data_IF_821117944433
#
_entry.id   IF_821117944433
#
_cell.length_a   1.000
_cell.length_b   1.000
_cell.length_c   1.000
_cell.angle_alpha   90.00
_cell.angle_beta   90.00
_cell.angle_gamma   90.00
#
_symmetry.space_group_name_H-M   'P 1'
#
loop_
_entity.id
_entity.type
_entity.pdbx_description
1 polymer ?
#
# COMPACT_ATOMS: atom_id res chain seq x y z
N UNK A 1 -16.62 -10.62 -11.98
CA UNK A 1 -16.18 -9.07 -11.55
C UNK A 1 -14.50 -9.05 -12.29
N UNK A 2 -14.00 -8.53 -13.41
CA UNK A 2 -13.16 -7.85 -13.61
C UNK A 2 -11.99 -7.22 -12.66
N UNK A 3 -10.90 -8.47 -11.82
CA UNK A 3 -9.93 -7.51 -10.41
C UNK A 3 -9.23 -6.38 -11.43
N UNK A 4 -9.29 -5.20 -10.94
CA UNK A 4 -8.63 -3.97 -11.16
C UNK A 4 -7.86 -4.18 -10.10
N UNK A 5 -6.28 -5.32 -9.92
CA UNK A 5 -5.43 -5.05 -9.25
C UNK A 5 -4.33 -4.58 -10.37
N UNK A 6 -4.11 -3.41 -9.38
CA UNK A 6 -2.39 -3.02 -9.44
C UNK A 6 -1.02 -3.89 -9.71
N UNK A 7 -1.25 -4.86 -9.67
CA UNK A 7 -0.29 -6.04 -10.05
C UNK A 7 -0.58 -7.73 -9.81
N UNK A 8 -0.20 -8.47 -10.44
CA UNK A 8 -0.40 -9.72 -10.86
C UNK A 8 -0.21 -10.76 -9.50
N UNK A 9 -0.74 -11.85 -9.62
CA UNK A 9 -0.23 -12.98 -8.69
C UNK A 9 1.27 -13.83 -9.11
N UNK A 10 1.22 -13.44 -10.29
CA UNK A 10 2.17 -14.16 -10.92
C UNK A 10 3.77 -13.27 -10.73
N UNK A 11 3.56 -11.69 -10.76
CA UNK A 11 4.54 -11.21 -10.47
C UNK A 11 4.88 -11.55 -9.10
N UNK A 12 4.21 -11.33 -8.02
CA UNK A 12 4.53 -11.44 -6.70
C UNK A 12 4.95 -12.40 -6.40
N UNK A 13 4.60 -13.66 -6.68
CA UNK A 13 5.03 -14.98 -6.64
C UNK A 13 6.46 -15.24 -7.41
N UNK A 14 7.15 -14.50 -8.49
CA UNK A 14 7.97 -14.76 -9.62
C UNK A 14 8.97 -13.97 -8.57
N UNK A 15 8.83 -12.42 -8.14
CA UNK A 15 9.50 -12.00 -6.99
C UNK A 15 9.95 -12.57 -5.43
N UNK A 16 8.64 -13.08 -5.20
CA UNK A 16 8.43 -13.40 -3.76
C UNK A 16 9.50 -14.60 -3.36
N UNK A 17 9.35 -15.65 -4.39
CA UNK A 17 9.69 -17.12 -4.98
C UNK A 17 8.95 -18.15 -3.73
N UNK A 18 7.84 -17.12 -3.46
CA UNK A 18 6.88 -17.92 -2.88
C UNK A 18 5.87 -19.09 -3.13
N UNK A 19 5.81 -20.24 -2.07
CA UNK A 19 5.33 -21.43 -2.61
C UNK A 19 4.10 -22.09 -1.60
N UNK A 20 3.39 -22.77 -1.83
CA UNK A 20 2.23 -23.13 -0.57
C UNK A 20 3.09 -23.70 0.70
N UNK A 21 4.18 -24.78 0.65
CA UNK A 21 4.77 -24.89 1.38
C UNK A 21 5.41 -24.09 2.39
N UNK A 22 5.55 -22.90 2.14
CA UNK A 22 6.37 -21.51 3.14
C UNK A 22 4.86 -21.56 3.99
N UNK A 23 4.31 -21.86 3.49
CA UNK A 23 2.92 -21.63 4.70
C UNK A 23 1.99 -22.94 5.35
N UNK A 24 2.52 -23.65 4.94
CA UNK A 24 1.85 -25.49 5.24
C UNK A 24 0.40 -25.19 4.16
N UNK A 25 0.41 -24.75 3.06
CA UNK A 25 -1.03 -24.41 2.21
C UNK A 25 -0.87 -25.91 1.33
N UNK A 26 -1.83 -26.63 1.30
CA UNK A 26 -1.79 -27.91 0.55
C UNK A 26 -1.78 -27.67 -0.94
N UNK A 27 -2.40 -26.59 -1.61
CA UNK A 27 -2.77 -26.40 -3.10
C UNK A 27 -2.37 -24.74 -3.67
N UNK A 28 -2.32 -24.42 -4.78
CA UNK A 28 -1.56 -23.21 -5.79
C UNK A 28 -3.07 -22.40 -5.53
N UNK A 29 -3.94 -22.87 -4.85
CA UNK A 29 -5.70 -21.96 -5.06
C UNK A 29 -5.31 -21.29 -4.07
N UNK A 30 -5.16 -21.80 -2.82
CA UNK A 30 -5.38 -21.38 -1.38
C UNK A 30 -4.45 -20.10 -1.11
N UNK A 31 -2.82 -20.33 -1.86
CA UNK A 31 -1.93 -19.31 -1.84
C UNK A 31 -2.26 -18.17 -3.04
N UNK A 32 -2.95 -18.68 -3.88
CA UNK A 32 -3.01 -17.53 -4.64
C UNK A 32 -4.35 -16.47 -4.11
N UNK A 33 -5.73 -17.20 -3.64
CA UNK A 33 -6.60 -16.75 -2.62
C UNK A 33 -5.78 -15.61 -1.23
N UNK A 34 -4.76 -15.74 -1.12
CA UNK A 34 -4.04 -15.08 -0.02
C UNK A 34 -2.89 -14.33 -0.53
N UNK A 35 -2.49 -14.19 -1.71
CA UNK A 35 -1.82 -13.30 -2.30
C UNK A 35 -2.95 -12.48 -2.84
N UNK A 36 -3.75 -12.59 -3.56
CA UNK A 36 -4.87 -11.68 -4.44
C UNK A 36 -5.27 -10.95 -2.66
N UNK A 37 -5.52 -11.61 -1.58
CA UNK A 37 -6.61 -10.89 -0.91
C UNK A 37 -4.97 -9.39 -0.24
N UNK A 38 -3.56 -9.50 -0.35
CA UNK A 38 -2.87 -8.99 -0.19
C UNK A 38 -2.67 -7.84 -0.90
N UNK A 39 -2.92 -8.37 -2.13
CA UNK A 39 -2.46 -7.55 -3.25
C UNK A 39 -3.85 -6.43 -3.14
N UNK A 40 -4.98 -6.62 -2.80
CA UNK A 40 -6.24 -5.69 -2.80
C UNK A 40 -6.16 -4.90 -1.20
N UNK A 41 -5.35 -5.40 -0.37
CA UNK A 41 -4.96 -4.74 0.57
C UNK A 41 -4.06 -3.60 0.60
N UNK A 42 -2.76 -3.83 -0.26
CA UNK A 42 -1.59 -2.71 -0.83
C UNK A 42 -2.23 -1.93 -1.98
N UNK A 43 -3.40 -2.34 -2.73
CA UNK A 43 -4.26 -1.31 -3.01
C UNK A 43 -4.70 -0.13 -2.19
N UNK A 44 -5.73 -0.73 -1.25
CA UNK A 44 -6.17 0.02 -0.52
C UNK A 44 -4.80 1.03 0.53
N UNK A 45 -3.51 0.87 0.88
CA UNK A 45 -3.11 1.50 1.15
C UNK A 45 -2.58 2.66 0.29
N UNK A 46 -1.69 2.36 -0.83
CA UNK A 46 -1.60 3.10 -2.23
C UNK A 46 -2.53 3.85 -2.35
N UNK A 47 -4.16 3.76 -2.50
CA UNK A 47 -4.84 4.46 -2.78
C UNK A 47 -5.06 5.87 -1.37
N UNK A 48 -5.00 5.10 -0.32
CA UNK A 48 -5.07 6.20 0.65
C UNK A 48 -3.85 6.82 0.85
N UNK A 49 -2.70 6.68 0.55
CA UNK A 49 -1.71 7.21 -0.20
C UNK A 49 -1.33 8.28 -1.12
N UNK A 50 -1.72 7.72 -2.22
CA UNK A 50 -2.41 8.61 -3.29
C UNK A 50 -3.19 9.52 -3.25
N UNK A 51 -4.23 9.66 -2.61
CA UNK A 51 -5.35 10.48 -2.29
C UNK A 51 -6.39 10.00 -3.73
N UNK A 52 -6.19 8.81 -4.20
CA UNK A 52 -7.01 8.78 -5.66
C UNK A 52 -6.53 7.34 -5.91
N UNK A 53 -7.45 6.28 -6.75
CA UNK A 53 -7.70 5.17 -7.33
C UNK A 53 -6.97 5.04 -8.81
N UNK A 54 -6.50 3.78 -8.95
CA UNK A 54 -6.18 4.00 -10.48
C UNK A 54 -6.96 3.04 -11.29
N UNK A 55 -7.57 3.25 -12.40
CA UNK A 55 -7.99 2.14 -13.46
C UNK A 55 -6.98 1.28 -13.91
N UNK A 56 -7.60 0.20 -14.69
CA UNK A 56 -6.76 -0.97 -15.39
C UNK A 56 -6.10 -0.57 -16.61
N UNK A 57 -6.86 0.49 -16.98
CA UNK A 57 -6.23 1.26 -18.37
C UNK A 57 -5.00 2.33 -18.41
N UNK A 58 -4.78 2.61 -17.35
CA UNK A 58 -3.80 3.35 -16.78
C UNK A 58 -3.04 3.48 -15.47
N UNK A 59 -2.62 2.12 -15.07
CA UNK A 59 -2.10 2.13 -14.23
C UNK A 59 0.00 2.39 -13.90
N UNK A 60 -0.22 3.45 -13.57
CA UNK A 60 1.51 4.07 -13.41
C UNK A 60 2.37 3.15 -12.83
N UNK A 61 3.73 2.63 -13.84
CA UNK A 61 4.86 1.91 -13.98
C UNK A 61 4.82 1.84 -12.34
N UNK A 62 5.11 3.01 -11.57
CA UNK A 62 5.69 2.97 -10.20
C UNK A 62 4.60 2.81 -9.03
N UNK A 63 3.23 2.71 -9.06
CA UNK A 63 2.11 2.01 -8.39
C UNK A 63 2.30 0.88 -8.75
N UNK A 64 2.10 0.04 -10.03
CA UNK A 64 2.32 -1.16 -10.04
C UNK A 64 3.61 -2.24 -9.36
N UNK A 65 4.69 -1.15 -9.07
CA UNK A 65 6.31 -1.48 -8.61
C UNK A 65 5.96 -1.90 -7.33
N UNK A 66 5.05 -0.34 -6.55
CA UNK A 66 5.21 0.20 -5.06
C UNK A 66 4.38 -1.08 -4.46
N UNK A 67 3.19 -1.38 -5.46
CA UNK A 67 1.94 -2.52 -5.10
C UNK A 67 2.88 -3.84 -5.10
N UNK A 68 3.99 -4.26 -5.86
CA UNK A 68 4.57 -5.53 -5.35
C UNK A 68 5.48 -5.41 -4.58
N UNK A 69 5.95 -4.33 -4.26
CA UNK A 69 6.97 -4.31 -3.08
C UNK A 69 6.18 -4.44 -1.47
N UNK A 70 5.18 -3.88 -1.60
CA UNK A 70 4.16 -3.79 -0.14
C UNK A 70 3.55 -5.58 0.27
N UNK A 71 3.25 -5.89 -1.23
CA UNK A 71 3.16 -7.58 -1.13
C UNK A 71 4.07 -8.46 -1.04
N UNK A 72 5.07 -8.13 -1.12
CA UNK A 72 6.91 -8.60 -1.17
C UNK A 72 7.00 -8.73 0.56
N UNK A 73 6.60 -7.06 1.14
CA UNK A 73 6.98 -7.18 2.56
C UNK A 73 5.87 -7.49 3.48
N UNK A 74 4.67 -8.23 2.97
CA UNK A 74 3.79 -8.76 3.86
C UNK A 74 4.25 -9.88 3.65
N UNK A 75 4.37 -10.39 2.71
CA UNK A 75 5.06 -12.18 2.56
C UNK A 75 5.93 -12.55 4.05
N UNK A 76 6.97 -11.37 3.54
CA UNK A 76 8.19 -11.68 4.86
C UNK A 76 7.88 -11.18 5.95
N UNK A 77 7.31 -10.36 6.58
CA UNK A 77 6.74 -10.65 7.64
C UNK A 77 5.52 -11.47 8.52
N UNK A 78 4.79 -11.91 7.44
CA UNK A 78 4.22 -13.88 7.78
C UNK A 78 5.06 -14.65 8.10
N UNK A 79 5.79 -14.89 6.83
CA UNK A 79 7.04 -16.14 6.95
C UNK A 79 7.65 -15.40 7.97
N UNK A 80 8.18 -14.53 8.67
CA UNK A 80 8.95 -14.13 9.83
C UNK A 80 7.88 -14.24 11.49
N UNK A 81 6.99 -14.37 11.19
CA UNK A 81 6.02 -14.58 12.08
C UNK A 81 5.73 -16.02 11.94
N UNK A 82 5.50 -16.76 11.70
CA UNK A 82 5.38 -18.34 10.98
C UNK A 82 6.36 -18.70 11.98
N UNK A 83 7.55 -18.56 12.07
CA UNK A 83 8.56 -18.41 12.89
C UNK A 83 8.76 -18.25 14.26
N UNK A 84 7.95 -17.42 14.45
CA UNK A 84 8.02 -16.86 16.21
C UNK A 84 6.88 -17.72 16.63
N UNK A 85 6.93 -18.14 17.82
CA UNK A 85 6.43 -18.43 18.62
C UNK A 85 4.79 -17.61 19.43
N UNK A 86 4.85 -16.75 18.80
CA UNK A 86 4.06 -15.94 19.20
C UNK A 86 3.14 -15.11 18.18
N UNK A 87 2.07 -15.53 17.58
CA UNK A 87 0.70 -15.10 16.61
C UNK A 87 -0.63 -15.42 17.01
N UNK A 88 -1.18 -14.77 17.75
CA UNK A 88 -2.85 -15.37 17.85
C UNK A 88 -3.17 -14.66 16.93
N UNK A 89 -4.35 -15.47 16.02
CA UNK A 89 -4.95 -15.13 15.04
C UNK A 89 -6.18 -13.74 14.50
N UNK A 90 -5.91 -12.79 15.17
CA UNK A 90 -6.94 -12.00 15.74
C UNK A 90 -6.33 -10.33 15.43
N UNK A 91 -4.70 -10.03 15.12
CA UNK A 91 -4.12 -9.16 14.86
C UNK A 91 -4.31 -8.25 13.81
N UNK A 92 -5.09 -8.35 13.04
CA UNK A 92 -5.13 -7.85 11.29
C UNK A 92 -6.00 -6.45 11.51
N UNK A 93 -6.81 -6.47 13.04
CA UNK A 93 -7.69 -4.85 13.22
C UNK A 93 -6.72 -3.70 12.47
N UNK A 94 -6.95 -2.98 11.33
CA UNK A 94 -6.50 -1.68 10.95
C UNK A 94 -6.64 -0.50 12.53
N UNK A 95 -5.22 -0.29 12.20
CA UNK A 95 -4.97 1.00 12.88
C UNK A 95 -3.90 1.89 12.45
N UNK A 96 -3.31 1.02 12.09
CA UNK A 96 -1.73 1.77 11.56
C UNK A 96 -0.74 0.67 10.53
N UNK A 97 -0.43 0.94 9.38
CA UNK A 97 0.49 -0.05 8.59
C UNK A 97 1.08 0.00 8.88
N UNK A 98 1.76 -1.58 9.33
CA UNK A 98 3.44 -1.51 9.89
C UNK A 98 4.55 -0.88 9.21
N UNK A 99 5.40 0.37 9.87
CA UNK A 99 6.27 0.94 8.94
C UNK A 99 7.12 -0.06 8.24
N UNK A 100 7.39 -1.04 8.96
CA UNK A 100 7.87 -2.80 7.73
C UNK A 100 7.66 -2.70 6.57
N UNK A 101 6.42 -2.81 6.19
CA UNK A 101 5.52 -2.99 5.14
C UNK A 101 5.49 -1.93 3.99
N UNK A 102 4.89 -0.85 4.68
CA UNK A 102 5.41 0.88 3.72
C UNK A 102 6.40 1.39 3.76
N UNK A 103 7.50 0.93 3.51
CA UNK A 103 8.25 1.46 3.78
C UNK A 103 8.92 2.72 2.96
N UNK A 104 9.90 3.82 3.49
CA UNK A 104 10.01 4.69 2.97
C UNK A 104 10.74 5.15 1.57
N UNK A 105 11.46 4.09 0.70
CA UNK A 105 11.35 3.99 -0.87
C UNK A 105 10.03 3.77 -0.98
N UNK A 106 9.27 2.84 -1.17
CA UNK A 106 8.37 3.09 -1.56
C UNK A 106 6.95 4.43 -1.62
N UNK A 107 7.20 4.92 -0.55
CA UNK A 107 6.69 6.36 -0.10
C UNK A 107 7.30 7.21 -1.11
N UNK A 108 8.41 7.25 -1.46
CA UNK A 108 9.12 7.94 -2.32
C UNK A 108 8.78 7.81 -3.68
N UNK A 109 8.85 6.73 -4.36
CA UNK A 109 8.02 6.10 -5.44
C UNK A 109 6.80 6.33 -5.27
N UNK A 110 5.80 6.22 -4.62
CA UNK A 110 4.32 7.01 -4.64
C UNK A 110 4.14 8.54 -5.22
N UNK A 111 5.14 9.08 -4.41
CA UNK A 111 5.03 10.53 -4.10
C UNK A 111 4.90 11.34 -5.20
N UNK A 112 5.25 10.93 -6.75
CA UNK A 112 5.13 11.43 -7.77
C UNK A 112 3.29 11.20 -7.79
N UNK A 113 2.36 10.69 -7.09
CA UNK A 113 1.12 10.01 -7.88
C UNK A 113 0.51 10.54 -6.88
N UNK A 114 1.08 11.55 -5.62
CA UNK A 114 0.00 11.83 -4.72
C UNK A 114 -0.92 13.29 -5.20
N UNK A 115 -1.97 13.28 -5.20
CA UNK A 115 -3.20 14.07 -5.50
C UNK A 115 -2.49 15.27 -4.08
N UNK A 116 -1.93 16.68 -4.64
CA UNK A 116 -1.72 17.49 -3.73
C UNK A 116 -2.94 18.49 -3.99
N UNK A 117 -3.27 18.98 -2.63
CA UNK A 117 -4.27 19.60 -2.44
C UNK A 117 -4.23 21.06 -3.13
N UNK A 118 -4.60 21.44 -4.24
CA UNK A 118 -3.97 22.93 -4.83
C UNK A 118 -4.78 24.28 -3.82
N UNK A 119 -5.87 23.89 -3.35
CA UNK A 119 -6.43 24.76 -2.17
C UNK A 119 -5.12 25.32 -1.41
N UNK A 120 -4.32 24.59 -0.98
CA UNK A 120 -3.18 25.35 0.42
C UNK A 120 -1.76 25.79 -1.12
N UNK A 121 -1.68 25.38 -1.94
CA UNK A 121 -0.53 26.18 -2.77
C UNK A 121 -0.66 27.53 -3.11
N UNK A 122 -2.09 27.67 -3.27
CA UNK A 122 -2.71 28.78 -3.62
C UNK A 122 -2.99 29.87 -2.78
N UNK A 123 -3.13 29.37 -1.47
CA UNK A 123 -3.06 29.95 -0.13
C UNK A 123 -2.23 31.35 0.36
N UNK A 124 -2.64 32.42 -0.73
CA UNK A 124 -1.88 33.81 -0.21
C UNK A 124 -2.46 34.17 0.97
N UNK A 125 -1.50 33.75 1.92
CA UNK A 125 -1.91 34.78 3.39
C UNK A 125 -1.80 36.10 3.27
N UNK A 126 -3.28 36.74 3.06
CA UNK A 126 -3.14 38.12 3.39
C UNK A 126 -3.14 38.28 4.61
N UNK A 127 -2.39 38.95 5.22
CA UNK A 127 -2.29 39.89 6.18
C UNK A 127 -2.75 41.32 6.32
N UNK A 128 -3.76 41.24 6.40
CA UNK A 128 -5.14 42.82 6.98
C UNK A 128 -4.49 43.16 8.49
N UNK A 129 -3.24 43.96 8.24
CA UNK A 129 -3.03 44.79 9.18
C UNK A 129 -3.92 46.51 9.76
N UNK A 130 -5.07 46.10 10.83
CA UNK A 130 -5.83 47.06 11.60
C UNK A 130 -5.28 48.07 12.28
N UNK A 131 -4.70 49.05 11.68
CA UNK A 131 -3.99 50.11 12.83
C UNK A 131 -5.28 50.76 12.97
N UNK A 132 -5.71 50.87 14.25
CA UNK A 132 -6.77 51.19 14.65
C UNK A 132 -6.10 53.01 14.63
N UNK A 133 -6.65 53.52 13.46
CA UNK A 133 -6.51 55.32 14.28
C UNK A 133 -7.47 55.68 15.10
N UNK A 134 -7.18 55.83 16.56
CA UNK A 134 -7.86 56.60 17.55
C UNK A 134 -8.11 57.99 17.87
N UNK A 135 -9.69 58.12 17.21
CA UNK A 135 -9.95 59.81 17.47
C UNK A 135 -11.07 59.55 18.09
#
# INVERSE_FOLDING_TARGET
>A
MTNNMYCTIDEVKRITGIKPKHFKIENDTELDTIIETWIIQSMSIIDEYCQQSFTTENIPGGVSIACVQIVANIITNAESRKNSPLVKVNDWTVTTVPTEIFTKPIKELLKPYTKTDERYEKAQIEFLTITGDSK
#
